data_IF_123373372471
#
_entry.id   IF_123373372471
#
_cell.length_a   1.000
_cell.length_b   1.000
_cell.length_c   1.000
_cell.angle_alpha   90.00
_cell.angle_beta   90.00
_cell.angle_gamma   90.00
#
_symmetry.space_group_name_H-M   'P 1'
#
loop_
_entity.id
_entity.type
_entity.pdbx_description
1 polymer ?
#
# COMPACT_ATOMS: atom_id res chain seq x y z
N UNK A 1 10.63 2.38 1.11
CA UNK A 1 10.78 2.17 -0.52
C UNK A 1 9.40 1.39 -1.54
N UNK A 2 9.28 1.97 -1.93
CA UNK A 2 8.04 1.12 -3.13
C UNK A 2 9.00 -0.08 -3.85
N UNK A 3 8.68 -1.11 -4.08
CA UNK A 3 9.30 -2.17 -4.52
C UNK A 3 9.01 -2.34 -5.96
N UNK A 4 7.62 -2.50 -6.56
CA UNK A 4 7.01 -3.07 -7.68
C UNK A 4 5.56 -2.69 -7.78
N UNK A 5 4.70 -1.94 -8.68
CA UNK A 5 3.37 -1.17 -9.25
C UNK A 5 3.17 -1.62 -10.38
N UNK A 6 1.76 -2.77 -10.45
CA UNK A 6 1.44 -3.35 -11.98
C UNK A 6 0.11 -2.36 -12.03
N UNK A 7 -0.31 -2.08 -12.87
CA UNK A 7 -1.57 -1.01 -13.31
C UNK A 7 -2.27 -2.12 -14.01
N UNK A 8 -3.30 -2.36 -13.95
CA UNK A 8 -4.19 -2.90 -14.76
C UNK A 8 -5.98 -2.00 -14.48
N UNK A 9 -6.24 -2.22 -15.87
CA UNK A 9 -7.47 -1.61 -15.85
C UNK A 9 -8.74 -1.55 -14.86
N UNK A 10 -8.21 -2.75 -13.82
CA UNK A 10 -9.04 -2.71 -12.40
C UNK A 10 -8.63 -4.78 -11.93
N UNK A 11 -7.92 -4.48 -11.07
CA UNK A 11 -7.34 -3.42 -10.13
C UNK A 11 -5.84 -3.20 -10.33
N UNK A 12 -5.33 -2.02 -9.35
CA UNK A 12 -4.00 -2.24 -9.50
C UNK A 12 -3.71 -2.76 -8.58
N UNK A 13 -2.27 -3.30 -8.19
CA UNK A 13 -1.39 -3.97 -7.47
C UNK A 13 0.11 -3.02 -7.31
N UNK A 14 0.05 -3.07 -5.79
CA UNK A 14 1.62 -2.90 -5.29
C UNK A 14 2.39 -3.82 -4.30
N UNK A 15 3.65 -3.92 -4.73
CA UNK A 15 4.53 -4.46 -3.63
C UNK A 15 5.22 -3.74 -3.27
N UNK A 16 4.87 -3.71 -1.67
CA UNK A 16 5.68 -2.11 -0.47
C UNK A 16 5.79 -2.96 0.89
N UNK A 17 6.81 -1.97 1.34
CA UNK A 17 7.84 -2.43 2.36
C UNK A 17 7.17 -1.59 3.14
N UNK A 18 6.33 -1.99 4.13
CA UNK A 18 6.13 -0.89 5.68
C UNK A 18 6.64 -1.10 6.52
N UNK A 19 6.82 -0.56 7.27
CA UNK A 19 7.44 -0.15 8.44
C UNK A 19 6.30 -0.74 9.48
N UNK A 20 6.59 -1.97 10.20
CA UNK A 20 5.36 -2.26 11.37
C UNK A 20 4.67 -1.73 11.99
N UNK A 21 5.14 -0.65 12.30
CA UNK A 21 4.34 0.87 13.00
C UNK A 21 3.59 1.44 12.77
N UNK A 22 3.93 1.76 10.92
CA UNK A 22 3.34 2.54 10.10
C UNK A 22 1.77 2.71 9.81
N UNK A 23 1.02 1.03 10.00
CA UNK A 23 -0.31 0.88 10.21
C UNK A 23 -0.30 0.65 8.39
N UNK A 24 -1.13 -0.24 7.71
CA UNK A 24 -1.23 -0.35 6.65
C UNK A 24 -2.38 0.35 5.68
N UNK A 25 -3.45 0.31 6.83
CA UNK A 25 -4.15 1.45 6.32
C UNK A 25 -4.57 2.55 6.06
N UNK A 26 -3.34 3.64 7.18
CA UNK A 26 -3.00 4.81 6.61
C UNK A 26 -1.83 4.74 5.03
N UNK A 27 -1.72 3.98 4.62
CA UNK A 27 -0.67 3.60 3.73
C UNK A 27 -2.44 3.52 2.29
N UNK A 28 -2.75 2.82 2.55
CA UNK A 28 -3.97 2.86 1.52
C UNK A 28 -4.48 4.13 1.22
N UNK A 29 -4.87 4.77 2.35
CA UNK A 29 -5.60 5.97 2.61
C UNK A 29 -4.61 7.06 1.72
N UNK A 30 -3.43 6.92 2.32
CA UNK A 30 -2.40 8.24 1.50
C UNK A 30 -2.33 7.85 0.14
N UNK A 31 -2.40 6.69 -0.25
CA UNK A 31 -2.47 6.41 -1.66
C UNK A 31 -3.29 6.76 -2.86
N UNK A 32 -4.35 6.08 -2.04
CA UNK A 32 -6.04 6.56 -2.77
C UNK A 32 -5.99 8.45 -2.75
N UNK A 33 -6.17 8.88 -1.90
CA UNK A 33 -6.10 9.58 -1.16
C UNK A 33 -5.12 11.24 -2.26
N UNK A 34 -4.13 10.68 -2.06
CA UNK A 34 -3.28 11.45 -3.39
C UNK A 34 -3.05 11.00 -4.80
N UNK A 35 -3.01 9.63 -5.08
CA UNK A 35 -3.59 10.00 -7.00
C UNK A 35 -4.62 10.31 -7.06
N UNK A 36 -5.62 10.00 -6.33
CA UNK A 36 -7.28 11.01 -6.67
C UNK A 36 -6.39 12.38 -7.04
N UNK A 37 -6.13 12.76 -6.32
CA UNK A 37 -6.09 14.30 -5.99
C UNK A 37 -4.96 14.84 -7.73
N UNK A 38 -4.29 14.03 -7.58
CA UNK A 38 -3.05 14.10 -8.99
C UNK A 38 -3.87 13.80 -10.13
N UNK A 39 -4.68 12.76 -10.36
CA UNK A 39 -5.07 12.14 -11.25
C UNK A 39 -6.10 13.20 -11.92
N UNK A 40 -7.34 13.72 -10.81
CA UNK A 40 -7.86 15.14 -10.79
C UNK A 40 -7.64 15.88 -11.93
N UNK A 41 -6.08 16.70 -11.64
CA UNK A 41 -5.31 17.76 -11.61
C UNK A 41 -4.60 17.34 -12.70
N UNK A 42 -4.11 16.24 -13.39
CA UNK A 42 -3.98 15.85 -15.11
C UNK A 42 -5.22 15.46 -15.22
N UNK A 43 -6.47 14.62 -15.28
CA UNK A 43 -7.03 14.17 -16.05
C UNK A 43 -8.48 14.92 -15.49
N UNK A 44 -8.69 16.28 -16.03
CA UNK A 44 -10.36 17.09 -15.75
C UNK A 44 -11.67 16.52 -16.39
N UNK A 45 -11.35 15.38 -17.02
CA UNK A 45 -12.59 14.56 -17.49
C UNK A 45 -13.17 13.73 -16.48
N UNK A 46 -12.42 13.31 -15.42
CA UNK A 46 -12.60 12.47 -14.32
C UNK A 46 -13.63 13.01 -13.31
N UNK A 47 -13.91 14.39 -13.47
CA UNK A 47 -14.90 15.46 -12.40
C UNK A 47 -16.34 15.49 -12.83
N UNK A 48 -16.21 15.10 -13.50
CA UNK A 48 -18.12 15.21 -14.04
C UNK A 48 -18.98 13.92 -14.59
N UNK A 49 -19.59 13.35 -14.41
CA UNK A 49 -19.99 13.26 -12.92
C UNK A 49 -19.02 12.34 -11.91
N UNK A 50 -18.56 12.94 -11.35
CA UNK A 50 -17.30 11.66 -10.65
C UNK A 50 -17.59 10.70 -9.77
N UNK A 51 -17.67 9.41 -10.34
CA UNK A 51 -17.52 8.50 -9.56
C UNK A 51 -16.31 8.54 -8.45
N UNK A 52 -16.36 7.91 -7.37
CA UNK A 52 -14.97 8.10 -6.80
C UNK A 52 -14.07 7.12 -7.45
N UNK A 53 -12.84 7.18 -7.66
CA UNK A 53 -12.13 7.10 -8.68
C UNK A 53 -11.55 5.50 -7.86
N UNK A 54 -11.22 5.49 -6.21
CA UNK A 54 -11.05 4.76 -5.43
C UNK A 54 -12.38 3.90 -5.36
N UNK A 55 -12.52 2.37 -4.51
CA UNK A 55 -13.52 1.99 -4.58
C UNK A 55 -12.93 2.26 -2.48
N UNK A 56 -13.85 1.86 -1.28
CA UNK A 56 -13.14 1.75 -0.02
C UNK A 56 -12.39 0.93 -0.12
N UNK A 57 -12.72 -0.47 -0.06
CA UNK A 57 -12.18 -1.51 -0.56
C UNK A 57 -10.61 -1.90 -0.67
N UNK A 58 -9.98 -2.90 -0.22
CA UNK A 58 -8.35 -2.92 -0.48
C UNK A 58 -7.77 -4.45 0.01
N UNK A 59 -6.90 -4.96 -1.04
CA UNK A 59 -7.23 -6.22 -0.66
C UNK A 59 -5.31 -6.35 0.10
N UNK A 60 -4.72 -6.66 0.77
CA UNK A 60 -3.44 -6.73 1.95
C UNK A 60 -2.73 -8.38 2.06
N UNK A 61 -1.70 -8.98 1.42
CA UNK A 61 -1.35 -9.87 1.80
C UNK A 61 0.27 -9.63 2.11
N UNK A 62 0.64 -10.30 3.36
CA UNK A 62 2.26 -10.40 3.72
C UNK A 62 2.85 -11.06 2.76
N UNK A 63 3.89 -10.76 1.76
CA UNK A 63 4.65 -11.62 1.14
C UNK A 63 5.98 -11.50 2.12
N UNK A 64 6.83 -13.05 1.69
CA UNK A 64 8.20 -13.13 2.64
C UNK A 64 8.07 -13.36 4.05
N UNK A 65 8.08 -14.56 4.64
CA UNK A 65 7.76 -14.49 5.72
C UNK A 65 9.41 -13.95 6.47
N UNK A 66 9.72 -13.51 7.26
CA UNK A 66 11.30 -13.49 8.11
C UNK A 66 11.44 -15.08 8.77
N UNK A 67 12.57 -15.49 7.92
CA UNK A 67 12.76 -16.66 8.15
C UNK A 67 13.46 -16.62 9.49
N UNK A 68 12.75 -18.00 9.96
CA UNK A 68 12.82 -18.28 11.54
C UNK A 68 13.83 -18.14 12.54
N UNK A 69 14.86 -18.24 11.84
CA UNK A 69 16.35 -18.37 12.28
C UNK A 69 16.58 -16.53 12.43
N UNK A 70 15.93 -15.28 11.94
CA UNK A 70 15.47 -13.82 11.88
C UNK A 70 14.92 -13.33 12.79
N UNK A 71 13.91 -14.03 13.14
CA UNK A 71 12.81 -14.28 14.73
C UNK A 71 13.51 -14.98 15.77
N UNK A 72 13.99 -15.89 15.62
CA UNK A 72 15.07 -16.55 17.19
C UNK A 72 16.53 -15.42 17.62
N UNK A 73 16.90 -15.02 16.48
CA UNK A 73 17.87 -14.07 16.74
C UNK A 73 17.45 -12.64 17.19
N UNK A 74 16.29 -12.26 17.00
CA UNK A 74 15.82 -10.98 17.34
C UNK A 74 15.33 -11.60 18.86
N UNK A 75 14.87 -12.61 18.90
CA UNK A 75 14.13 -12.70 20.38
C UNK A 75 15.12 -12.86 21.59
N UNK A 76 16.30 -13.55 21.62
CA UNK A 76 17.20 -14.07 21.96
C UNK A 76 18.40 -12.57 22.43
N UNK A 77 18.32 -11.25 21.33
CA UNK A 77 19.25 -10.33 21.21
C UNK A 77 18.11 -9.64 22.60
N UNK A 78 16.76 -9.30 22.82
CA UNK A 78 16.02 -8.77 23.32
C UNK A 78 16.10 -9.08 24.83
N UNK A 79 16.75 -10.29 24.81
CA UNK A 79 16.13 -11.01 26.44
C UNK A 79 18.19 -10.94 27.17
N UNK A 80 18.60 -10.07 26.98
CA UNK A 80 19.43 -9.75 27.82
C UNK A 80 19.56 -8.03 28.28
#
# INVERSE_FOLDING_TARGET
MAMEMEVMPDPVHFLVDVGAQYGVHRLDKAIKGRSSGVLREEFPHLMSPPPPLWTKSFFVATVGGAPLAIVKRHVERKGR
#
